data_IF_798622600370
#
_entry.id   IF_798622600370
#
_cell.length_a   1.000
_cell.length_b   1.000
_cell.length_c   1.000
_cell.angle_alpha   90.00
_cell.angle_beta   90.00
_cell.angle_gamma   90.00
#
_symmetry.space_group_name_H-M   'P 1'
#
loop_
_entity.id
_entity.type
_entity.pdbx_description
1 polymer ?
#
# COMPACT_ATOMS: atom_id res chain seq x y z
N UNK A 1 47.50 14.98 11.78
CA UNK A 1 46.65 13.31 11.90
C UNK A 1 45.49 14.09 10.88
N UNK A 2 45.64 13.30 9.59
CA UNK A 2 44.20 14.03 8.72
C UNK A 2 42.97 14.27 9.34
N UNK A 3 42.15 14.58 9.50
CA UNK A 3 40.80 15.08 9.81
C UNK A 3 39.84 13.66 8.56
N UNK A 4 39.29 13.14 9.82
CA UNK A 4 38.64 12.06 9.34
C UNK A 4 37.25 12.63 8.92
N UNK A 5 36.34 12.68 7.53
CA UNK A 5 35.23 13.45 7.13
C UNK A 5 33.91 12.89 8.12
N UNK A 6 32.86 13.88 8.52
CA UNK A 6 31.79 13.67 9.07
C UNK A 6 30.96 12.27 8.27
N UNK A 7 30.78 11.73 9.19
CA UNK A 7 30.04 10.21 8.39
C UNK A 7 30.63 8.98 8.74
N UNK A 8 32.06 9.02 8.52
CA UNK A 8 33.11 7.89 8.39
C UNK A 8 33.24 7.48 9.84
N UNK A 9 34.47 6.69 9.87
CA UNK A 9 35.29 5.81 10.86
C UNK A 9 36.29 5.45 10.63
N UNK A 10 37.69 5.61 10.96
CA UNK A 10 38.98 4.91 10.64
C UNK A 10 39.06 3.72 11.50
N UNK A 11 39.57 2.55 10.16
CA UNK A 11 39.58 1.58 10.88
C UNK A 11 40.84 1.23 10.50
N UNK A 12 41.75 0.75 11.17
CA UNK A 12 43.89 0.87 11.30
C UNK A 12 44.09 1.41 9.98
N UNK A 13 43.45 0.96 8.78
CA UNK A 13 44.58 1.34 7.52
C UNK A 13 43.70 2.11 6.94
N UNK A 14 42.52 2.11 7.06
CA UNK A 14 41.63 2.77 5.64
C UNK A 14 40.07 3.34 6.71
N UNK A 15 39.42 4.05 6.05
CA UNK A 15 38.19 5.07 6.47
C UNK A 15 37.15 4.13 5.73
N UNK A 16 36.02 3.77 6.79
CA UNK A 16 34.60 3.12 6.08
C UNK A 16 33.76 4.03 6.39
N UNK A 17 32.69 3.95 5.74
CA UNK A 17 31.24 4.77 6.15
C UNK A 17 30.92 4.23 6.79
N UNK A 18 30.10 5.32 7.99
CA UNK A 18 28.95 4.56 8.87
C UNK A 18 28.16 3.92 8.41
N UNK A 19 27.55 2.74 9.10
CA UNK A 19 26.19 2.42 8.61
C UNK A 19 25.22 3.85 8.97
N UNK A 20 24.41 3.29 7.63
CA UNK A 20 23.28 4.80 7.89
C UNK A 20 22.57 3.58 8.56
N UNK A 21 21.80 4.37 9.89
CA UNK A 21 20.44 3.83 9.98
C UNK A 21 19.63 3.16 9.13
N UNK A 22 19.01 2.13 8.83
CA UNK A 22 18.48 1.60 7.66
C UNK A 22 17.12 1.55 8.56
N UNK A 23 16.36 2.67 8.28
CA UNK A 23 14.48 2.31 8.55
C UNK A 23 14.28 0.73 8.96
N UNK A 24 14.24 -0.07 9.87
CA UNK A 24 13.52 -1.32 9.70
C UNK A 24 12.25 -0.83 9.23
N UNK A 25 11.91 -1.40 8.08
CA UNK A 25 10.72 -1.42 6.78
C UNK A 25 9.82 -2.22 7.57
N UNK A 26 8.35 -1.88 7.69
CA UNK A 26 7.84 -2.32 8.71
C UNK A 26 6.87 -3.76 7.51
N UNK A 27 7.09 -4.91 8.07
CA UNK A 27 6.63 -5.70 7.25
C UNK A 27 5.63 -5.83 6.05
N UNK A 28 5.79 -6.18 4.83
CA UNK A 28 4.61 -6.18 3.90
C UNK A 28 3.25 -6.69 4.87
N UNK A 29 3.27 -7.83 5.87
CA UNK A 29 2.10 -8.37 6.28
C UNK A 29 1.61 -7.29 7.48
N UNK A 30 2.53 -6.79 8.06
CA UNK A 30 2.42 -5.63 9.14
C UNK A 30 0.91 -4.75 7.99
N UNK A 31 1.15 -4.44 6.65
CA UNK A 31 0.80 -3.31 5.77
C UNK A 31 -0.62 -3.78 5.82
N UNK A 32 -0.27 -5.46 5.19
CA UNK A 32 -1.51 -6.24 4.78
C UNK A 32 -2.66 -5.86 5.84
N UNK A 33 -1.89 -6.53 7.18
CA UNK A 33 -3.35 -6.33 8.54
C UNK A 33 -4.05 -5.30 8.97
N UNK A 34 -3.43 -4.26 8.57
CA UNK A 34 -3.63 -2.98 8.65
C UNK A 34 -5.01 -2.77 7.96
N UNK A 35 -4.22 -3.04 6.57
CA UNK A 35 -5.40 -3.02 5.72
C UNK A 35 -6.35 -3.43 5.58
N UNK A 36 -6.42 -5.02 5.77
CA UNK A 36 -7.76 -5.66 6.11
C UNK A 36 -8.72 -5.14 7.49
N UNK A 37 -8.00 -4.94 8.74
CA UNK A 37 -8.70 -4.22 9.82
C UNK A 37 -9.25 -2.83 9.32
N UNK A 38 -8.82 -2.45 8.37
CA UNK A 38 -9.74 -0.98 7.98
C UNK A 38 -10.94 -0.88 7.28
N UNK A 39 -10.69 -1.80 6.19
CA UNK A 39 -11.86 -2.76 5.61
C UNK A 39 -12.79 -3.31 6.47
N UNK A 40 -12.20 -4.51 7.25
CA UNK A 40 -13.31 -4.77 7.70
C UNK A 40 -14.22 -4.03 8.82
N UNK A 41 -13.09 -2.92 9.30
CA UNK A 41 -14.10 -1.88 10.18
C UNK A 41 -15.09 -0.69 9.50
N UNK A 42 -14.99 -0.60 7.76
CA UNK A 42 -15.84 0.05 7.49
C UNK A 42 -17.00 -0.58 7.07
N UNK A 43 -16.60 -2.14 6.89
CA UNK A 43 -17.65 -3.16 6.63
C UNK A 43 -18.78 -3.01 7.92
N UNK A 44 -17.97 -2.95 9.15
CA UNK A 44 -19.39 -3.47 10.38
C UNK A 44 -19.73 -1.95 10.35
N UNK A 45 -18.97 -0.45 10.75
CA UNK A 45 -19.22 0.38 11.03
C UNK A 45 -19.99 1.65 9.68
N UNK A 46 -20.36 0.95 9.06
CA UNK A 46 -20.44 1.74 7.08
C UNK A 46 -19.13 2.90 6.76
N UNK A 47 -18.81 2.70 6.16
CA UNK A 47 -18.17 3.37 5.23
C UNK A 47 -19.22 4.56 4.83
N UNK A 48 -19.25 5.72 5.25
CA UNK A 48 -20.35 6.74 5.19
C UNK A 48 -20.29 6.27 3.84
N UNK A 49 -21.93 6.76 2.81
CA UNK A 49 -22.22 6.33 1.66
C UNK A 49 -21.36 6.80 0.84
N UNK A 50 -20.23 6.59 -0.08
CA UNK A 50 -20.06 6.78 -1.21
C UNK A 50 -20.53 6.20 -2.20
N UNK A 51 -21.63 6.59 -2.82
CA UNK A 51 -22.40 6.07 -3.82
C UNK A 51 -21.38 5.43 -4.93
N UNK A 52 -21.27 4.24 -5.33
CA UNK A 52 -20.10 3.22 -6.27
C UNK A 52 -21.24 3.89 -7.55
N UNK A 53 -20.83 3.85 -8.40
CA UNK A 53 -21.47 4.12 -9.27
C UNK A 53 -21.91 3.12 -9.79
N UNK A 54 -23.20 2.59 -9.81
CA UNK A 54 -23.13 0.70 -9.87
C UNK A 54 -23.33 1.06 -11.74
N UNK A 55 -22.25 -0.05 -12.40
CA UNK A 55 -22.62 0.24 -13.69
C UNK A 55 -23.78 -0.48 -14.42
N UNK A 56 -24.30 0.31 -15.03
CA UNK A 56 -25.93 -0.12 -15.59
C UNK A 56 -25.88 -1.22 -16.23
N UNK A 57 -26.53 -2.27 -15.71
CA UNK A 57 -26.97 -3.56 -16.11
C UNK A 57 -27.18 -3.28 -17.64
N UNK A 58 -26.63 -4.16 -18.67
CA UNK A 58 -26.86 -3.93 -19.93
C UNK A 58 -28.64 -4.03 -20.19
N UNK A 59 -29.48 -3.27 -20.55
CA UNK A 59 -30.58 -3.49 -20.91
C UNK A 59 -31.35 -4.36 -21.66
N UNK A 60 -32.01 -5.90 -21.59
CA UNK A 60 -32.37 -6.91 -22.19
C UNK A 60 -33.09 -6.71 -23.13
N UNK A 61 -32.46 -6.82 -24.39
CA UNK A 61 -33.34 -6.48 -25.90
C UNK A 61 -34.13 -7.35 -25.90
N UNK A 62 -35.27 -7.01 -25.30
CA UNK A 62 -36.67 -7.98 -25.65
C UNK A 62 -36.19 -8.54 -27.23
N UNK A 63 -36.79 -10.07 -27.57
CA UNK A 63 -36.75 -10.92 -28.56
C UNK A 63 -38.16 -10.97 -28.88
N UNK A 64 -38.49 -10.07 -30.00
CA UNK A 64 -39.36 -9.67 -30.66
C UNK A 64 -40.56 -11.21 -30.88
N UNK A 65 -41.31 -11.39 -30.64
CA UNK A 65 -41.83 -12.38 -31.42
C UNK A 65 -42.14 -12.69 -32.54
N UNK A 66 -41.87 -13.74 -33.10
CA UNK A 66 -42.35 -14.13 -34.21
C UNK A 66 -43.78 -14.79 -34.55
N UNK A 67 -44.58 -14.13 -35.28
CA UNK A 67 -45.71 -14.01 -36.28
C UNK A 67 -45.85 -15.32 -36.81
N UNK A 68 -46.88 -15.92 -36.70
CA UNK A 68 -47.29 -17.12 -37.70
C UNK A 68 -47.95 -16.75 -38.81
#
# INVERSE_FOLDING_TARGET
>A
MEKVPPGHHRVRSYVRRNPRPRAKGMSGWTIAGIFGLIVLWGQVFGFGEEEIPQPTAPKPSVSAPAVP
#
